data_IF_972453781692
#
_entry.id   IF_972453781692
#
_cell.length_a   1.000
_cell.length_b   1.000
_cell.length_c   1.000
_cell.angle_alpha   90.00
_cell.angle_beta   90.00
_cell.angle_gamma   90.00
#
_symmetry.space_group_name_H-M   'P 1'
#
loop_
_entity.id
_entity.type
_entity.pdbx_description
1 polymer ?
#
# COMPACT_ATOMS: atom_id res chain seq x y z
N UNK A 1 8.27 -22.54 13.03
CA UNK A 1 6.96 -21.53 13.12
C UNK A 1 7.14 -20.34 12.73
N UNK A 2 5.66 -20.16 12.01
CA UNK A 2 5.61 -18.93 11.58
C UNK A 2 5.78 -18.05 12.38
N UNK A 3 6.50 -16.74 12.41
CA UNK A 3 6.51 -15.55 13.43
C UNK A 3 5.29 -14.96 13.57
N UNK A 4 4.84 -14.90 15.18
CA UNK A 4 3.56 -13.58 15.38
C UNK A 4 3.90 -12.70 14.55
N UNK A 5 2.48 -11.63 14.90
CA UNK A 5 2.77 -10.29 14.25
C UNK A 5 2.95 -9.38 15.52
N UNK A 6 3.94 -8.46 15.58
CA UNK A 6 4.25 -8.20 14.96
C UNK A 6 5.57 -8.65 14.58
N UNK A 7 6.10 -9.10 14.62
CA UNK A 7 7.88 -9.86 14.35
C UNK A 7 7.71 -10.45 13.18
N UNK A 8 7.23 -9.92 12.23
CA UNK A 8 7.25 -10.16 10.53
C UNK A 8 5.66 -9.64 9.92
N UNK A 9 6.00 -9.01 9.01
CA UNK A 9 5.16 -8.06 7.95
C UNK A 9 3.78 -9.31 7.61
N UNK A 10 2.65 -8.74 7.50
CA UNK A 10 1.51 -9.23 7.28
C UNK A 10 1.38 -9.73 6.31
N UNK A 11 0.63 -11.14 6.03
CA UNK A 11 0.63 -11.91 4.52
C UNK A 11 -1.14 -11.79 4.13
N UNK A 12 -0.97 -12.36 2.91
CA UNK A 12 -2.28 -12.47 2.52
C UNK A 12 -3.12 -13.31 2.86
N UNK A 13 -3.06 -14.29 3.87
CA UNK A 13 -4.09 -14.85 5.49
C UNK A 13 -4.27 -14.09 6.21
N UNK A 14 -3.92 -12.61 6.35
CA UNK A 14 -3.84 -11.93 7.63
C UNK A 14 -3.96 -10.32 7.30
N UNK A 15 -4.42 -9.75 6.31
CA UNK A 15 -3.97 -9.13 5.83
C UNK A 15 -5.12 -8.10 4.97
N UNK A 16 -5.61 -6.72 4.94
CA UNK A 16 -6.36 -6.40 3.87
C UNK A 16 -5.76 -5.59 2.61
N UNK A 17 -6.02 -6.12 0.89
CA UNK A 17 -5.13 -5.26 0.43
C UNK A 17 -5.99 -4.01 0.08
N UNK A 18 -5.18 -3.07 -0.09
CA UNK A 18 -6.00 -1.41 -0.47
C UNK A 18 -5.30 -1.16 -1.85
N UNK A 19 -5.99 -1.32 -2.89
CA UNK A 19 -5.85 -0.73 -4.39
C UNK A 19 -5.94 0.51 -4.61
N UNK A 20 -4.98 1.33 -5.14
CA UNK A 20 -5.05 2.68 -5.55
C UNK A 20 -4.98 2.67 -7.43
N UNK A 21 -5.90 3.28 -7.58
CA UNK A 21 -6.24 3.36 -9.36
C UNK A 21 -5.12 4.87 -9.39
N UNK A 22 -3.97 4.32 -10.31
CA UNK A 22 -3.23 4.84 -10.92
C UNK A 22 -2.13 3.97 -11.89
N UNK A 23 -1.94 4.90 -12.61
CA UNK A 23 -0.62 4.68 -13.95
C UNK A 23 0.79 4.60 -13.39
N UNK A 24 1.60 4.00 -14.27
CA UNK A 24 2.85 3.69 -14.10
C UNK A 24 3.63 4.38 -15.41
N UNK A 25 4.14 5.75 -15.99
CA UNK A 25 4.88 5.86 -17.04
C UNK A 25 6.49 5.70 -16.95
N UNK A 26 6.52 5.69 -18.14
CA UNK A 26 6.07 6.07 -19.20
C UNK A 26 5.82 4.46 -19.92
N UNK A 27 4.52 4.40 -20.42
CA UNK A 27 3.96 3.18 -21.37
C UNK A 27 4.85 2.67 -22.18
N UNK A 28 5.50 2.99 -22.93
CA UNK A 28 6.36 2.34 -23.72
C UNK A 28 7.83 1.38 -23.58
N UNK A 29 7.79 1.79 -22.15
CA UNK A 29 8.76 0.84 -21.30
C UNK A 29 8.42 -0.46 -20.83
N UNK A 30 9.45 -0.93 -21.63
CA UNK A 30 8.52 -2.93 -21.56
C UNK A 30 8.73 -3.27 -20.14
N UNK A 31 9.79 -2.84 -18.93
CA UNK A 31 10.43 -3.57 -17.86
C UNK A 31 9.21 -2.61 -16.72
N UNK A 32 8.39 -3.52 -16.06
CA UNK A 32 7.65 -2.47 -15.21
C UNK A 32 8.33 -1.56 -13.87
N UNK A 33 9.54 -2.26 -13.43
CA UNK A 33 10.63 -1.91 -12.45
C UNK A 33 11.21 -0.54 -12.87
N UNK A 34 11.09 -0.35 -14.29
CA UNK A 34 11.86 0.99 -14.46
C UNK A 34 10.52 2.00 -15.05
N UNK A 35 9.41 1.65 -14.75
CA UNK A 35 8.25 2.95 -15.08
C UNK A 35 8.25 3.39 -13.35
N UNK A 36 7.63 4.27 -13.77
CA UNK A 36 7.50 5.07 -12.12
C UNK A 36 5.69 5.94 -12.05
N UNK A 37 4.70 5.12 -10.75
CA UNK A 37 3.65 5.35 -10.34
C UNK A 37 3.42 6.61 -10.29
N UNK A 38 2.57 7.75 -11.08
CA UNK A 38 2.12 8.96 -10.67
C UNK A 38 1.34 9.13 -9.48
N UNK A 39 1.69 10.11 -8.82
CA UNK A 39 1.06 10.21 -7.18
C UNK A 39 -0.89 10.14 -7.04
N UNK A 40 -1.10 9.56 -6.47
CA UNK A 40 -2.65 9.35 -6.05
C UNK A 40 -2.98 11.20 -5.97
N UNK A 41 -4.07 11.56 -6.76
CA UNK A 41 -4.66 12.34 -6.32
C UNK A 41 -4.80 12.61 -5.18
N UNK A 42 -5.65 14.14 -4.78
CA UNK A 42 -5.61 14.45 -3.24
C UNK A 42 -7.04 13.80 -2.85
N UNK A 43 -8.29 13.71 -3.76
CA UNK A 43 -9.38 13.14 -3.36
C UNK A 43 -9.23 11.76 -3.17
N UNK A 44 -8.39 10.62 -3.77
CA UNK A 44 -8.17 9.66 -3.42
C UNK A 44 -7.63 8.91 -2.60
N UNK A 45 -6.55 10.45 -1.94
CA UNK A 45 -5.73 10.17 -0.76
C UNK A 45 -6.85 11.09 0.39
N UNK A 46 -7.76 11.61 0.59
CA UNK A 46 -8.64 11.69 1.37
C UNK A 46 -9.45 10.71 1.93
N UNK A 47 -10.44 9.90 0.85
CA UNK A 47 -10.45 8.55 1.12
C UNK A 47 -9.83 7.15 1.83
N UNK A 48 -8.82 8.00 1.29
CA UNK A 48 -7.88 6.54 1.79
C UNK A 48 -7.45 6.60 3.45
N UNK A 49 -7.26 7.79 3.78
CA UNK A 49 -7.44 8.42 4.94
C UNK A 49 -8.37 7.97 5.98
N UNK A 50 -9.37 8.42 5.00
CA UNK A 50 -10.56 7.99 5.76
C UNK A 50 -10.93 6.49 5.88
N UNK A 51 -10.44 5.57 5.02
CA UNK A 51 -10.63 3.93 5.21
C UNK A 51 -9.87 3.67 6.06
N UNK A 52 -8.45 4.17 6.16
CA UNK A 52 -7.29 3.89 6.95
C UNK A 52 -8.24 3.92 8.67
N UNK A 53 -8.19 4.54 8.70
CA UNK A 53 -8.94 5.34 10.29
C UNK A 53 -10.30 4.07 10.61
N UNK A 54 -11.05 3.82 9.48
CA UNK A 54 -12.22 3.02 9.99
C UNK A 54 -11.55 1.97 10.40
N UNK A 55 -10.74 1.46 9.11
CA UNK A 55 -10.42 0.06 9.36
C UNK A 55 -9.63 -0.12 10.72
N UNK A 56 -8.75 0.95 11.12
CA UNK A 56 -7.76 0.48 12.48
C UNK A 56 -8.83 0.83 13.76
N UNK A 57 -9.93 1.28 13.44
CA UNK A 57 -11.08 1.73 14.66
C UNK A 57 -11.31 0.87 14.72
N UNK A 58 -12.26 -0.03 13.42
CA UNK A 58 -12.96 -1.14 13.43
C UNK A 58 -12.55 -2.98 13.31
N UNK A 59 -11.39 -3.04 13.68
CA UNK A 59 -10.36 -4.12 13.28
C UNK A 59 -9.55 -3.85 14.60
N UNK A 60 -9.36 -2.78 14.81
CA UNK A 60 -8.63 -2.48 16.34
C UNK A 60 -6.59 -3.08 15.15
N UNK A 61 -6.65 -2.43 14.26
CA UNK A 61 -5.65 -2.77 13.52
C UNK A 61 -4.56 -1.58 13.97
N UNK A 62 -3.16 -1.43 15.03
CA UNK A 62 -2.47 -0.33 15.13
C UNK A 62 -1.92 0.55 13.62
N UNK A 63 -2.07 1.49 13.44
CA UNK A 63 -1.17 2.34 12.91
C UNK A 63 -0.14 2.03 12.27
N UNK A 64 0.61 1.39 13.28
CA UNK A 64 2.12 0.51 12.99
C UNK A 64 2.05 -0.30 12.12
N UNK A 65 0.86 -1.41 11.54
CA UNK A 65 0.78 -2.36 10.90
C UNK A 65 0.05 -1.66 9.59
N UNK A 66 -0.14 -0.53 9.31
CA UNK A 66 -0.26 -0.11 7.73
C UNK A 66 1.21 0.22 7.02
N UNK A 67 1.27 -0.86 5.94
CA UNK A 67 2.60 -1.10 5.24
C UNK A 67 2.33 -0.31 3.76
N UNK A 68 3.32 0.06 3.29
CA UNK A 68 3.12 0.36 1.32
C UNK A 68 3.63 -1.11 1.00
N UNK A 69 3.16 -2.00 -0.19
CA UNK A 69 3.61 -2.81 -0.77
C UNK A 69 5.07 -2.96 -0.84
N UNK A 70 5.79 -2.01 -1.58
CA UNK A 70 7.24 -2.58 -1.67
C UNK A 70 7.96 -2.61 -0.58
N UNK A 71 7.48 -1.70 1.14
CA UNK A 71 8.14 -2.34 2.51
C UNK A 71 7.70 -4.02 3.02
N UNK A 72 6.76 -4.56 1.93
CA UNK A 72 6.51 -5.99 2.51
C UNK A 72 6.70 -6.94 1.49
N UNK A 73 6.96 -6.65 0.25
CA UNK A 73 7.32 -7.94 -0.90
C UNK A 73 7.99 -7.09 -1.83
N UNK A 74 8.78 -7.61 -2.58
CA UNK A 74 9.45 -7.00 -3.67
C UNK A 74 8.64 -6.47 -5.13
N UNK A 75 8.35 -5.22 -5.27
CA UNK A 75 7.10 -4.44 -5.94
C UNK A 75 8.35 -3.30 -6.72
N UNK A 76 7.49 -2.85 -7.59
CA UNK A 76 8.09 -1.03 -8.17
C UNK A 76 7.97 -0.41 -6.91
N UNK A 77 9.42 0.07 -6.74
CA UNK A 77 9.68 1.38 -5.53
C UNK A 77 8.32 2.22 -5.50
N UNK A 78 8.23 2.84 -6.51
CA UNK A 78 7.08 4.04 -6.51
C UNK A 78 5.74 3.96 -6.39
N UNK A 79 5.44 2.41 -6.48
CA UNK A 79 4.19 1.76 -6.25
C UNK A 79 3.33 2.58 -4.33
N UNK A 80 2.25 2.96 -4.23
CA UNK A 80 2.45 3.83 -3.37
C UNK A 80 3.15 4.69 -2.11
N UNK A 81 3.93 5.26 -3.92
CA UNK A 81 5.09 6.62 -2.74
C UNK A 81 3.83 7.59 -2.62
N UNK A 82 3.02 7.99 -3.48
CA UNK A 82 2.41 8.85 -3.22
C UNK A 82 0.93 8.96 -2.31
N UNK A 83 1.12 7.63 -1.76
CA UNK A 83 -0.47 7.03 -0.57
C UNK A 83 0.03 8.15 0.50
N UNK A 84 -1.64 8.88 1.19
CA UNK A 84 -0.94 9.49 2.16
C UNK A 84 -2.27 8.58 3.26
N UNK A 85 -2.07 8.65 4.49
CA UNK A 85 -3.52 7.81 5.50
C UNK A 85 -2.71 8.50 6.77
#
# INVERSE_FOLDING_TARGET
>A
MRKAVPDRYPSNTDSIGVELVGEALPLNEPNPDRRTYIAAPEAQNDSLRWLIHELSVTLHVPMSEVFRHPAVSRKNRTEAAGAQW
#
